data_IF_141456080862
#
_entry.id   IF_141456080862
#
_cell.length_a   1.000
_cell.length_b   1.000
_cell.length_c   1.000
_cell.angle_alpha   90.00
_cell.angle_beta   90.00
_cell.angle_gamma   90.00
#
_symmetry.space_group_name_H-M   'P 1'
#
loop_
_entity.id
_entity.type
_entity.pdbx_description
1 polymer ?
#
# COMPACT_ATOMS: atom_id res chain seq x y z
N UNK A 1 3.41 1.15 13.17
CA UNK A 1 4.85 0.00 12.06
C UNK A 1 3.78 -0.43 11.58
N UNK A 2 4.53 -0.83 10.26
CA UNK A 2 3.82 -1.54 9.06
C UNK A 2 4.96 -2.74 8.71
N UNK A 3 3.80 -3.39 8.50
CA UNK A 3 4.06 -5.15 7.57
C UNK A 3 3.60 -5.23 6.12
N UNK A 4 4.18 -5.33 5.41
CA UNK A 4 3.98 -5.45 4.16
C UNK A 4 4.16 -6.98 3.62
N UNK A 5 3.12 -7.56 3.23
CA UNK A 5 3.09 -9.10 2.97
C UNK A 5 2.63 -9.20 1.29
N UNK A 6 3.67 -9.57 0.28
CA UNK A 6 3.30 -9.79 -1.21
C UNK A 6 2.92 -11.45 -1.09
N UNK A 7 1.77 -11.36 -1.30
CA UNK A 7 1.23 -12.77 -1.60
C UNK A 7 1.11 -13.30 -3.31
N UNK A 8 1.41 -12.41 -4.03
CA UNK A 8 1.55 -12.45 -5.36
C UNK A 8 2.67 -11.43 -6.30
N UNK A 9 3.14 -11.63 -7.28
CA UNK A 9 4.48 -10.99 -7.59
C UNK A 9 4.53 -11.40 -9.13
N UNK A 10 3.73 -11.74 -9.81
CA UNK A 10 3.96 -12.32 -11.20
C UNK A 10 3.15 -11.48 -12.09
N UNK A 11 3.68 -11.31 -13.39
CA UNK A 11 2.32 -10.64 -14.18
C UNK A 11 1.83 -11.70 -14.96
N UNK A 12 0.25 -11.09 -15.37
CA UNK A 12 -0.23 -11.81 -16.43
C UNK A 12 -0.71 -13.18 -16.30
N UNK A 13 0.29 -13.66 -16.29
CA UNK A 13 0.33 -15.70 -16.07
C UNK A 13 0.76 -15.71 -14.71
N UNK A 14 0.37 -16.70 -14.14
CA UNK A 14 0.44 -17.37 -13.01
C UNK A 14 1.85 -18.61 -12.78
N UNK A 15 2.69 -18.79 -12.42
CA UNK A 15 3.73 -19.52 -12.14
C UNK A 15 3.40 -20.62 -10.84
N UNK A 16 4.25 -21.90 -11.13
CA UNK A 16 4.05 -22.57 -9.80
C UNK A 16 4.23 -22.03 -8.17
N UNK A 17 5.45 -21.22 -8.42
CA UNK A 17 6.11 -20.73 -7.81
C UNK A 17 5.72 -18.69 -6.91
N UNK A 18 5.01 -18.22 -8.45
CA UNK A 18 4.92 -16.41 -8.29
C UNK A 18 3.19 -16.71 -8.67
N UNK A 19 2.15 -16.01 -7.87
CA UNK A 19 0.85 -15.87 -7.90
C UNK A 19 1.07 -14.58 -8.61
N UNK A 20 -0.74 -14.14 -9.01
CA UNK A 20 -0.93 -12.82 -9.83
C UNK A 20 -0.84 -12.02 -8.26
N UNK A 21 -0.94 -10.57 -8.81
CA UNK A 21 -0.66 -9.70 -8.12
C UNK A 21 -1.59 -9.33 -6.56
N UNK A 22 -1.02 -9.68 -5.36
CA UNK A 22 -2.03 -9.27 -4.17
C UNK A 22 -0.82 -8.87 -3.42
N UNK A 23 -1.09 -7.57 -2.21
CA UNK A 23 -0.13 -7.04 -1.11
C UNK A 23 -1.15 -6.80 0.07
N UNK A 24 -0.55 -7.40 1.14
CA UNK A 24 -1.22 -7.06 2.10
C UNK A 24 -0.71 -5.83 3.22
N UNK A 25 -0.67 -4.59 3.65
CA UNK A 25 -0.24 -3.86 3.99
C UNK A 25 -1.24 -4.11 5.58
N UNK A 26 -0.54 -4.40 6.62
CA UNK A 26 -0.84 -4.45 7.96
C UNK A 26 -0.17 -3.26 8.51
N UNK A 27 -1.03 -2.23 9.12
CA UNK A 27 -0.94 -1.53 9.66
C UNK A 27 -1.15 -1.41 11.17
N UNK A 28 -0.46 -1.93 12.07
CA UNK A 28 -0.29 -1.52 13.51
C UNK A 28 -0.24 -0.33 14.72
N UNK A 29 -1.39 0.37 14.82
CA UNK A 29 -1.02 1.78 15.73
C UNK A 29 -1.76 1.20 17.21
N UNK A 30 -2.96 2.00 17.38
CA UNK A 30 -3.82 1.52 18.13
C UNK A 30 -4.62 1.01 18.37
N UNK A 31 -5.10 0.64 17.19
CA UNK A 31 -5.77 -0.45 16.25
C UNK A 31 -4.85 -1.16 14.86
N UNK A 32 -5.19 -2.21 14.52
CA UNK A 32 -4.93 -3.24 13.61
C UNK A 32 -5.29 -3.21 12.41
N UNK A 33 -5.09 -2.05 11.10
CA UNK A 33 -5.57 -2.38 9.62
C UNK A 33 -5.30 -3.20 9.17
N UNK A 34 -5.81 -3.79 8.21
CA UNK A 34 -5.65 -4.86 7.43
C UNK A 34 -6.36 -4.18 5.71
N UNK A 35 -5.54 -3.81 4.86
CA UNK A 35 -5.43 -3.15 3.58
C UNK A 35 -4.92 -4.28 2.55
N UNK A 36 -5.18 -4.50 1.63
CA UNK A 36 -5.15 -5.21 0.48
C UNK A 36 -5.00 -4.43 -0.73
N UNK A 37 -3.47 -4.16 -1.54
CA UNK A 37 -3.61 -3.86 -2.82
C UNK A 37 -4.03 -4.99 -3.82
N UNK A 38 -4.65 -4.79 -4.87
CA UNK A 38 -4.75 -5.73 -5.88
C UNK A 38 -5.29 -7.37 -5.11
N UNK A 39 -6.17 -7.94 -6.03
CA UNK A 39 -6.67 -9.29 -5.68
C UNK A 39 -6.85 -9.84 -6.78
N UNK A 40 -5.68 -10.36 -7.13
CA UNK A 40 -5.16 -11.49 -8.25
C UNK A 40 -6.07 -12.83 -8.03
N UNK A 41 -6.18 -13.98 -9.07
CA UNK A 41 -6.37 -15.19 -8.78
C UNK A 41 -5.41 -15.45 -7.90
N UNK A 42 -6.08 -16.84 -6.94
CA UNK A 42 -5.16 -17.30 -5.54
C UNK A 42 -5.38 -16.70 -4.31
N UNK A 43 -5.37 -15.25 -4.43
CA UNK A 43 -4.99 -14.17 -3.01
C UNK A 43 -6.07 -15.11 -1.77
N UNK A 44 -7.34 -15.23 -1.85
CA UNK A 44 -7.75 -16.30 -1.52
C UNK A 44 -6.71 -17.44 -0.39
N UNK A 45 -6.08 -17.95 -1.47
CA UNK A 45 -5.39 -19.22 -0.57
C UNK A 45 -4.21 -18.93 -0.24
N UNK A 46 -3.51 -17.52 -0.98
CA UNK A 46 -2.15 -17.22 -0.38
C UNK A 46 -2.70 -16.46 0.85
N UNK A 47 -3.34 -15.58 1.39
CA UNK A 47 -3.94 -14.80 2.70
C UNK A 47 -4.21 -16.27 3.69
N UNK A 48 -4.67 -17.73 3.31
CA UNK A 48 -4.53 -19.28 3.76
C UNK A 48 -3.34 -19.09 4.27
N UNK A 49 -2.09 -19.36 3.16
CA UNK A 49 -1.19 -19.85 3.75
C UNK A 49 -0.20 -19.02 4.18
N UNK A 50 -0.36 -17.68 3.83
CA UNK A 50 0.08 -16.57 4.95
C UNK A 50 0.39 -16.68 6.47
N UNK A 51 -0.76 -16.95 6.65
CA UNK A 51 -1.61 -16.83 8.12
C UNK A 51 -1.83 -15.76 8.29
N UNK A 52 -2.59 -14.79 7.46
CA UNK A 52 -3.13 -13.69 7.63
C UNK A 52 -4.35 -14.07 7.52
N UNK A 53 -5.73 -13.47 8.25
CA UNK A 53 -6.87 -13.70 8.21
C UNK A 53 -7.44 -12.89 6.95
N UNK A 54 -8.04 -14.01 6.17
CA UNK A 54 -8.90 -12.41 5.16
C UNK A 54 -10.39 -12.05 5.83
N UNK A 55 -10.59 -12.18 7.09
CA UNK A 55 -11.86 -11.93 7.74
C UNK A 55 -11.13 -10.41 8.29
N UNK A 56 -10.14 -10.20 8.39
CA UNK A 56 -10.12 -8.97 9.07
C UNK A 56 -9.60 -8.08 7.82
N UNK A 57 -9.54 -7.92 6.73
CA UNK A 57 -9.46 -7.27 5.73
C UNK A 57 -10.40 -6.25 5.70
N UNK A 58 -10.25 -5.12 5.73
CA UNK A 58 -11.53 -4.16 5.88
C UNK A 58 -11.30 -3.12 4.76
N UNK A 59 -10.10 -3.08 3.96
CA UNK A 59 -9.99 -2.58 2.30
C UNK A 59 -9.66 -3.08 1.09
N UNK A 60 -10.18 -3.04 0.08
CA UNK A 60 -9.54 -3.27 -0.94
C UNK A 60 -9.63 -2.60 -2.07
N UNK A 61 -7.51 -2.25 -2.49
CA UNK A 61 -7.39 -1.27 -3.41
C UNK A 61 -7.46 -1.68 -4.64
N UNK A 62 -7.81 -1.81 -5.91
CA UNK A 62 -8.12 -2.17 -6.82
C UNK A 62 -7.16 -1.05 -7.88
N UNK A 63 -6.39 -1.28 -8.26
CA UNK A 63 -5.45 -0.18 -9.19
C UNK A 63 -5.82 -0.30 -10.40
N UNK A 64 -5.88 -1.62 -10.69
CA UNK A 64 -6.85 -1.13 -12.82
C UNK A 64 -7.84 -2.96 -12.45
N UNK A 65 -8.78 -2.72 -13.52
CA UNK A 65 -9.54 -3.96 -13.85
C UNK A 65 -8.26 -5.24 -15.03
N UNK A 66 -7.61 -5.15 -14.83
CA UNK A 66 -7.05 -6.33 -15.61
C UNK A 66 -7.50 -7.64 -15.06
N UNK A 67 -7.41 -8.90 -15.33
CA UNK A 67 -8.14 -10.18 -14.69
C UNK A 67 -6.95 -10.42 -13.42
N UNK A 68 -6.02 -10.05 -13.87
CA UNK A 68 -4.75 -10.67 -12.81
C UNK A 68 -4.65 -10.14 -11.98
N UNK A 69 -5.02 -8.80 -11.57
CA UNK A 69 -5.33 -7.67 -10.59
C UNK A 69 -6.45 -8.35 -9.48
N UNK A 70 -8.04 -8.57 -10.20
CA UNK A 70 -8.95 -8.88 -9.84
C UNK A 70 -9.82 -9.74 -9.28
N UNK A 71 -9.53 -10.77 -10.33
CA UNK A 71 -10.29 -12.28 -10.58
C UNK A 71 -10.35 -12.77 -9.53
N UNK A 72 -9.70 -12.17 -8.01
CA UNK A 72 -9.60 -13.15 -6.76
C UNK A 72 -10.53 -12.60 -6.01
N UNK A 73 -11.17 -11.36 -6.21
CA UNK A 73 -12.22 -11.26 -5.50
C UNK A 73 -13.83 -11.86 -5.43
N UNK A 74 -13.76 -12.55 -6.16
CA UNK A 74 -15.08 -13.54 -6.84
C UNK A 74 -14.95 -14.31 -5.34
N UNK A 75 -13.92 -15.73 -5.17
CA UNK A 75 -13.78 -16.53 -4.39
C UNK A 75 -13.88 -16.13 -2.80
N UNK A 76 -12.34 -14.65 -2.68
CA UNK A 76 -12.73 -14.24 -1.86
C UNK A 76 -13.73 -13.90 -0.88
N UNK A 77 -14.50 -12.64 -1.69
CA UNK A 77 -16.05 -12.36 -1.16
C UNK A 77 -17.03 -13.59 -0.62
N UNK A 78 -17.09 -14.78 -1.37
CA UNK A 78 -17.58 -15.60 -1.46
C UNK A 78 -17.57 -16.31 0.45
N UNK A 79 -15.88 -16.88 0.27
CA UNK A 79 -15.26 -17.55 1.18
C UNK A 79 -15.36 -16.51 2.36
N UNK A 80 -15.34 -15.33 2.43
CA UNK A 80 -16.00 -14.07 3.55
C UNK A 80 -17.29 -14.45 3.76
N UNK A 81 -18.27 -14.37 3.02
CA UNK A 81 -19.72 -14.88 3.11
C UNK A 81 -19.99 -15.67 4.05
N UNK A 82 -19.41 -17.35 3.38
CA UNK A 82 -19.25 -19.02 4.15
C UNK A 82 -18.71 -18.53 5.31
N UNK A 83 -18.01 -18.04 5.82
CA UNK A 83 -17.58 -17.89 6.89
C UNK A 83 -18.29 -16.83 7.92
N UNK A 84 -19.62 -16.40 7.34
CA UNK A 84 -20.51 -15.51 7.90
C UNK A 84 -20.09 -14.29 8.70
N UNK A 85 -19.11 -13.58 7.44
CA UNK A 85 -18.69 -12.07 7.69
C UNK A 85 -19.85 -11.32 7.99
N UNK A 86 -19.47 -10.25 8.81
CA UNK A 86 -20.86 -9.08 8.90
C UNK A 86 -19.89 -7.92 9.04
N UNK A 87 -18.80 -7.53 9.00
CA UNK A 87 -18.53 -6.04 8.87
C UNK A 87 -18.48 -5.80 7.36
N UNK A 88 -18.63 -4.41 7.26
CA UNK A 88 -18.17 -4.17 5.63
C UNK A 88 -17.03 -4.40 4.98
N UNK A 89 -17.07 -4.68 3.64
CA UNK A 89 -15.90 -4.84 2.70
C UNK A 89 -16.33 -3.25 2.37
N UNK A 90 -14.85 -2.56 1.84
CA UNK A 90 -14.57 -1.53 1.14
C UNK A 90 -13.78 -1.98 -0.33
N UNK A 91 -14.24 -1.13 -1.31
CA UNK A 91 -13.66 -1.81 -2.61
C UNK A 91 -13.36 -0.88 -3.53
N UNK A 92 -12.35 0.15 -3.23
CA UNK A 92 -11.65 1.22 -4.13
C UNK A 92 -11.20 0.78 -5.61
N UNK A 93 -11.52 1.84 -5.96
CA UNK A 93 -10.75 1.43 -7.63
C UNK A 93 -11.33 2.28 -8.81
N UNK A 94 -10.58 2.44 -9.77
CA UNK A 94 -11.15 3.17 -11.20
C UNK A 94 -12.35 2.16 -11.36
N UNK A 95 -13.77 3.50 -11.52
CA UNK A 95 -15.17 2.41 -11.96
C UNK A 95 -15.33 1.22 -10.79
N UNK A 96 -15.15 1.85 -9.48
CA UNK A 96 -14.88 0.08 -8.75
C UNK A 96 -16.66 -0.12 -9.01
N UNK A 97 -17.69 1.04 -8.68
CA UNK A 97 -18.94 1.24 -8.41
C UNK A 97 -19.44 -0.01 -9.49
N UNK A 98 -19.19 0.20 -11.09
CA UNK A 98 -19.96 -0.09 -11.91
C UNK A 98 -19.18 -2.18 -12.20
N UNK A 99 -17.70 -2.18 -11.79
CA UNK A 99 -16.85 -3.40 -11.79
C UNK A 99 -17.48 -4.47 -10.95
N UNK A 100 -17.46 -3.84 -9.07
CA UNK A 100 -18.10 -4.52 -8.07
C UNK A 100 -19.23 -5.19 -8.42
N UNK A 101 -20.29 -4.38 -9.00
CA UNK A 101 -21.87 -4.98 -9.16
C UNK A 101 -21.49 -5.72 -9.97
N UNK A 102 -21.17 -5.66 -11.51
CA UNK A 102 -20.95 -6.55 -11.97
C UNK A 102 -20.44 -8.22 -11.30
N UNK A 103 -19.31 -7.73 -10.71
CA UNK A 103 -18.77 -8.74 -9.94
C UNK A 103 -20.24 -10.06 -9.06
N UNK A 104 -20.48 -8.97 -8.38
CA UNK A 104 -21.81 -9.85 -7.36
C UNK A 104 -22.92 -10.40 -8.03
N UNK A 105 -22.79 -9.79 -9.45
CA UNK A 105 -24.22 -10.53 -10.57
C UNK A 105 -23.57 -11.41 -11.27
N UNK A 106 -22.22 -11.67 -11.11
CA UNK A 106 -22.31 -13.45 -11.76
C UNK A 106 -22.63 -14.42 -11.31
N UNK A 107 -23.33 -14.38 -9.82
CA UNK A 107 -23.80 -15.38 -9.17
C UNK A 107 -24.83 -15.36 -7.96
N UNK A 108 -24.83 -16.46 -7.69
CA UNK A 108 -25.53 -16.17 -6.87
C UNK A 108 -25.44 -16.41 -5.31
N UNK A 109 -24.55 -15.25 -4.91
CA UNK A 109 -23.79 -14.90 -3.81
C UNK A 109 -24.30 -14.72 -2.78
N UNK A 110 -25.59 -14.56 -2.08
CA UNK A 110 -26.54 -14.37 -1.23
C UNK A 110 -25.77 -13.57 0.32
N UNK A 111 -25.21 -12.52 -0.18
CA UNK A 111 -24.25 -11.56 0.92
C UNK A 111 -25.01 -11.55 1.75
N UNK A 112 -24.02 -11.88 2.95
CA UNK A 112 -24.83 -11.32 4.32
C UNK A 112 -23.61 -10.30 5.35
N UNK A 113 -23.41 -9.67 4.08
CA UNK A 113 -22.10 -8.35 4.79
C UNK A 113 -22.44 -7.45 3.61
N UNK A 114 -22.54 -6.13 3.80
CA UNK A 114 -22.06 -5.15 2.93
C UNK A 114 -20.70 -4.92 2.18
N UNK A 115 -21.10 -4.86 0.98
CA UNK A 115 -19.86 -4.69 0.14
C UNK A 115 -19.95 -3.43 -0.27
N UNK A 116 -18.93 -2.12 -0.51
CA UNK A 116 -19.30 -1.13 -0.49
C UNK A 116 -18.18 -0.76 -1.46
N UNK A 117 -18.69 -0.08 -2.87
CA UNK A 117 -17.55 -0.08 -3.95
C UNK A 117 -17.36 1.75 -3.77
N UNK A 118 -16.01 2.36 -4.20
CA UNK A 118 -15.58 3.49 -3.94
C UNK A 118 -14.91 4.05 -5.43
N UNK A 119 -15.69 4.75 -6.34
CA UNK A 119 -14.97 4.99 -7.28
C UNK A 119 -13.27 6.03 -7.18
N UNK A 120 -12.42 5.72 -7.85
CA UNK A 120 -11.40 6.02 -7.82
C UNK A 120 -11.29 7.18 -9.18
N UNK A 121 -10.83 8.28 -8.48
CA UNK A 121 -10.35 9.20 -9.99
C UNK A 121 -9.21 8.94 -10.65
N UNK A 122 -9.56 8.33 -12.30
CA UNK A 122 -8.22 8.20 -13.03
C UNK A 122 -7.79 9.04 -13.71
N UNK A 123 -8.10 10.01 -13.85
CA UNK A 123 -7.28 11.32 -14.68
C UNK A 123 -7.05 12.32 -13.60
N UNK A 124 -6.49 13.24 -14.34
CA UNK A 124 -5.43 14.03 -13.66
C UNK A 124 -4.23 13.90 -13.16
N UNK A 125 -3.23 15.16 -12.71
CA UNK A 125 -2.16 15.47 -12.49
C UNK A 125 -1.43 15.41 -10.56
N UNK A 126 -2.53 15.40 -10.03
CA UNK A 126 -2.87 16.17 -8.43
C UNK A 126 -2.94 14.70 -7.60
N UNK A 127 -2.47 14.87 -6.67
CA UNK A 127 -3.18 13.32 -5.61
C UNK A 127 -4.26 13.54 -5.12
N UNK A 128 -5.32 12.14 -5.06
CA UNK A 128 -6.64 12.56 -4.54
C UNK A 128 -6.61 11.95 -3.03
N UNK A 129 -7.00 12.06 -2.20
CA UNK A 129 -7.87 11.61 -1.04
C UNK A 129 -8.72 10.48 -1.03
N UNK A 130 -8.55 9.44 -0.83
CA UNK A 130 -9.66 8.38 -1.30
C UNK A 130 -10.05 7.72 0.06
N UNK A 131 -9.26 7.63 0.90
CA UNK A 131 -9.80 7.12 2.21
C UNK A 131 -8.65 7.57 3.55
N UNK A 132 -9.20 8.15 4.59
CA UNK A 132 -8.85 8.87 5.91
C UNK A 132 -9.80 7.87 6.77
N UNK A 133 -8.57 7.88 7.85
CA UNK A 133 -9.32 7.89 9.48
C UNK A 133 -8.62 8.76 10.85
N UNK A 134 -8.84 8.18 11.50
CA UNK A 134 -7.65 9.49 13.26
C UNK A 134 -5.87 9.06 12.55
N UNK A 135 -5.52 7.25 12.11
CA UNK A 135 -4.93 7.09 12.11
C UNK A 135 -3.58 7.19 10.54
N UNK A 136 -4.39 6.95 9.86
CA UNK A 136 -3.82 6.93 8.69
C UNK A 136 -4.69 7.76 7.48
N UNK A 137 -4.09 7.83 6.31
CA UNK A 137 -4.41 8.24 4.55
C UNK A 137 -4.21 7.13 3.88
N UNK A 138 -5.24 7.38 2.60
CA UNK A 138 -4.90 6.81 1.61
C UNK A 138 -4.96 7.55 0.25
N UNK A 139 -3.90 7.59 -0.28
CA UNK A 139 -3.88 8.86 -1.74
C UNK A 139 -4.04 8.05 -2.53
N UNK A 140 -4.29 8.67 -4.14
CA UNK A 140 -4.45 7.91 -4.83
C UNK A 140 -4.06 8.98 -6.48
N UNK A 141 -3.24 8.85 -7.48
CA UNK A 141 -2.75 9.37 -8.53
C UNK A 141 -3.20 7.99 -9.78
N UNK A 142 -3.30 8.80 -10.45
CA UNK A 142 -3.60 8.21 -12.14
C UNK A 142 -2.26 8.17 -12.41
N UNK A 143 -2.00 6.97 -13.45
CA UNK A 143 -0.70 6.62 -14.18
C UNK A 143 -0.90 5.56 -15.31
N UNK A 144 -0.01 5.46 -16.11
CA UNK A 144 0.28 5.24 -17.46
C UNK A 144 0.40 3.63 -17.64
N UNK A 145 -1.11 3.26 -18.52
CA UNK A 145 -1.18 2.14 -18.52
C UNK A 145 -2.25 1.63 -19.83
N UNK A 146 -2.32 0.97 -20.03
CA UNK A 146 -3.45 0.51 -21.20
C UNK A 146 -5.22 0.75 -21.05
N UNK A 147 -5.26 0.69 -20.01
CA UNK A 147 -6.81 0.79 -19.49
C UNK A 147 -6.55 2.17 -17.92
N UNK A 148 -7.83 2.64 -17.74
CA UNK A 148 -7.89 3.41 -16.56
C UNK A 148 -7.08 2.91 -15.15
N UNK A 149 -5.89 3.77 -14.73
CA UNK A 149 -5.34 2.73 -13.73
C UNK A 149 -4.62 3.66 -12.57
N UNK A 150 -4.40 3.46 -11.20
CA UNK A 150 -4.25 4.24 -10.15
C UNK A 150 -2.90 3.54 -10.09
N UNK A 151 -2.48 4.55 -9.03
CA UNK A 151 -1.31 4.12 -8.05
C UNK A 151 -1.94 4.71 -7.04
N UNK A 152 -1.54 4.18 -5.78
CA UNK A 152 -2.08 3.98 -3.89
C UNK A 152 -0.70 4.42 -3.58
N UNK A 153 -0.93 5.54 -2.62
CA UNK A 153 0.12 5.71 -1.08
C UNK A 153 -0.63 6.02 0.11
N UNK A 154 -0.23 4.64 0.29
CA UNK A 154 -0.71 4.88 2.01
C UNK A 154 0.39 5.81 2.85
N UNK A 155 -0.29 6.87 3.83
CA UNK A 155 0.02 7.63 4.67
C UNK A 155 -0.11 7.38 6.20
N UNK A 156 1.12 7.26 7.14
CA UNK A 156 0.27 7.23 8.15
C UNK A 156 0.48 8.40 8.82
N UNK A 157 -0.30 9.01 9.80
CA UNK A 157 -0.29 10.35 9.91
C UNK A 157 1.02 10.91 10.60
N UNK A 158 1.34 12.15 10.81
CA UNK A 158 2.33 12.71 11.79
C UNK A 158 2.17 12.57 12.81
N UNK A 159 2.65 12.72 14.02
CA UNK A 159 2.37 12.84 15.67
C UNK A 159 3.28 12.98 16.01
N UNK A 160 2.82 13.84 17.22
CA UNK A 160 3.65 14.54 18.32
C UNK A 160 4.46 13.70 19.19
N UNK A 161 5.56 13.98 19.09
CA UNK A 161 6.39 13.61 20.12
C UNK A 161 6.94 14.37 21.14
N UNK A 162 6.38 14.49 22.72
CA UNK A 162 7.04 14.89 23.43
C UNK A 162 8.43 15.08 23.84
N UNK A 163 8.94 16.20 23.31
CA UNK A 163 10.60 16.88 23.56
C UNK A 163 11.14 16.90 25.28
N UNK A 164 11.82 16.12 25.23
CA UNK A 164 12.55 16.60 27.49
C UNK A 164 13.04 17.31 27.35
N UNK A 165 13.58 17.88 26.06
CA UNK A 165 14.67 19.18 26.59
C UNK A 165 13.32 20.31 26.47
N UNK A 166 12.63 20.76 25.59
CA UNK A 166 11.54 21.77 25.40
C UNK A 166 11.00 21.73 26.89
N UNK A 167 10.81 20.71 27.32
CA UNK A 167 10.03 20.59 28.89
C UNK A 167 10.59 21.17 29.86
N UNK A 168 12.29 20.73 29.85
CA UNK A 168 13.27 22.02 30.64
C UNK A 168 13.81 23.15 30.45
N UNK A 169 13.53 23.28 29.09
CA UNK A 169 13.38 24.39 29.03
C UNK A 169 12.30 25.86 29.70
N UNK A 170 11.81 25.02 29.25
CA UNK A 170 10.28 25.69 30.15
C UNK A 170 10.31 25.59 31.91
N UNK A 171 11.42 25.15 32.30
CA UNK A 171 11.52 25.08 33.81
C UNK A 171 10.47 23.96 33.71
N UNK A 172 9.63 23.27 33.63
CA UNK A 172 9.10 22.49 33.92
C UNK A 172 9.45 21.09 34.17
N UNK A 173 9.20 20.22 35.20
CA UNK A 173 9.61 18.60 35.47
C UNK A 173 8.23 17.80 35.11
N UNK A 174 9.10 16.54 34.53
CA UNK A 174 8.01 15.23 34.18
C UNK A 174 7.47 15.10 35.15
N UNK A 175 5.76 14.85 35.06
CA UNK A 175 4.64 14.87 35.58
C UNK A 175 3.88 13.95 34.97
N UNK A 176 2.50 13.56 35.68
CA UNK A 176 1.33 13.11 35.56
C UNK A 176 0.76 14.12 34.09
N UNK A 177 0.93 15.31 34.34
CA UNK A 177 0.07 16.31 33.24
C UNK A 177 0.60 15.86 31.93
N UNK A 178 1.66 15.15 31.49
CA UNK A 178 2.44 14.88 30.14
C UNK A 178 1.10 13.71 29.25
N UNK A 179 0.66 12.76 30.72
CA UNK A 179 -0.26 12.04 30.20
C UNK A 179 -1.82 13.00 29.61
N UNK A 180 -2.47 13.80 30.55
CA UNK A 180 -2.88 14.71 30.16
C UNK A 180 -2.51 15.58 28.73
N UNK A 181 -1.34 16.50 28.67
CA UNK A 181 -1.29 16.87 27.43
C UNK A 181 -1.55 15.45 26.22
N UNK A 182 -0.76 14.81 26.45
CA UNK A 182 -1.18 13.43 25.14
C UNK A 182 -2.46 13.34 24.42
N UNK A 183 -3.38 13.13 25.92
CA UNK A 183 -5.05 13.34 25.16
C UNK A 183 -5.68 14.24 24.85
N UNK A 184 -5.58 15.53 25.97
CA UNK A 184 -6.53 16.50 25.37
C UNK A 184 -5.69 17.45 24.62
N UNK A 185 -4.42 17.74 24.39
CA UNK A 185 -3.50 18.52 23.49
C UNK A 185 -3.11 19.83 24.13
N UNK A 186 -3.75 19.48 25.89
CA UNK A 186 -3.02 21.05 26.31
C UNK A 186 -3.49 20.38 27.85
N UNK A 187 -2.50 21.10 28.90
CA UNK A 187 -1.98 20.79 30.07
C UNK A 187 -2.17 21.86 30.71
N UNK A 188 -2.19 22.22 32.02
CA UNK A 188 -1.68 23.35 33.36
C UNK A 188 -1.02 22.82 34.08
N UNK A 189 0.20 23.40 34.18
CA UNK A 189 1.19 23.09 34.83
C UNK A 189 1.82 24.02 35.53
N UNK A 190 2.19 24.46 36.74
CA UNK A 190 2.36 26.02 37.55
C UNK A 190 1.73 26.97 37.45
N UNK A 191 0.10 26.91 36.87
CA UNK A 191 -0.42 27.90 36.42
C UNK A 191 -0.24 28.59 34.99
N UNK A 192 0.53 27.71 34.62
CA UNK A 192 1.10 28.22 32.85
C UNK A 192 0.16 27.23 32.12
N UNK A 193 -0.50 27.54 31.17
CA UNK A 193 -0.87 26.19 29.90
C UNK A 193 -0.22 26.51 28.68
N UNK A 194 -0.01 24.70 28.82
CA UNK A 194 1.31 24.32 28.05
C UNK A 194 0.27 23.47 26.73
N UNK A 195 0.79 24.16 25.95
CA UNK A 195 0.27 22.90 24.73
C UNK A 195 1.33 22.36 24.04
N UNK A 196 0.23 20.87 24.03
CA UNK A 196 1.41 19.80 22.98
C UNK A 196 2.52 20.33 21.74
N UNK A 197 2.59 21.38 21.11
CA UNK A 197 2.93 21.37 20.30
C UNK A 197 4.03 22.14 20.46
N UNK A 198 3.76 23.49 21.81
CA UNK A 198 5.24 23.79 22.46
C UNK A 198 6.36 22.92 22.82
N UNK A 199 5.72 22.10 23.04
CA UNK A 199 7.34 20.72 24.01
C UNK A 199 6.84 19.70 23.29
N UNK A 200 6.60 19.44 21.59
CA UNK A 200 7.04 18.17 20.85
C UNK A 200 7.62 18.26 19.96
N UNK A 201 7.66 17.62 19.09
CA UNK A 201 8.72 17.32 17.83
C UNK A 201 7.50 16.53 17.01
N UNK A 202 7.10 17.29 15.19
CA UNK A 202 6.45 16.30 14.80
C UNK A 202 7.14 15.22 14.13
N UNK A 203 6.96 13.75 14.61
CA UNK A 203 7.50 12.68 13.68
C UNK A 203 6.80 12.34 12.53
N UNK A 204 7.44 12.25 11.46
CA UNK A 204 6.51 12.10 10.24
C UNK A 204 6.09 10.68 10.65
N UNK A 205 5.11 10.28 9.70
CA UNK A 205 4.67 8.93 9.54
C UNK A 205 5.00 8.34 8.15
N UNK A 206 4.79 6.81 8.55
CA UNK A 206 5.76 6.20 7.34
C UNK A 206 4.51 6.23 6.15
N UNK A 207 5.40 6.27 5.22
CA UNK A 207 4.71 6.49 3.74
C UNK A 207 5.16 5.04 2.81
N UNK A 208 3.92 4.29 2.50
CA UNK A 208 3.88 3.49 1.59
C UNK A 208 3.29 3.68 0.18
N UNK A 209 4.04 3.34 -1.09
CA UNK A 209 3.31 3.36 -2.13
C UNK A 209 3.13 1.85 -2.91
N UNK A 210 2.27 1.70 -3.84
CA UNK A 210 2.03 0.69 -4.55
C UNK A 210 1.56 1.32 -5.88
N UNK A 211 3.03 1.25 -7.15
CA UNK A 211 2.24 2.10 -8.50
C UNK A 211 1.81 1.29 -9.19
N UNK A 212 0.63 0.31 -9.33
CA UNK A 212 -0.03 -0.72 -9.95
C UNK A 212 1.45 -0.71 -10.93
N UNK A 213 -0.02 -1.22 -12.12
CA UNK A 213 1.04 -1.39 -13.81
C UNK A 213 1.28 -0.19 -14.24
N UNK A 214 2.28 0.23 -14.63
CA UNK A 214 2.65 1.73 -15.26
C UNK A 214 3.83 1.62 -16.01
N UNK A 215 3.86 2.29 -17.41
CA UNK A 215 5.42 3.11 -17.87
C UNK A 215 5.44 3.93 -16.57
N UNK A 216 7.36 4.02 -16.80
CA UNK A 216 7.24 5.62 -15.53
C UNK A 216 6.52 6.43 -16.08
N UNK A 217 6.42 7.36 -15.01
CA UNK A 217 5.60 8.88 -15.34
C UNK A 217 5.72 9.18 -14.03
N UNK A 218 5.22 10.95 -14.59
CA UNK A 218 5.97 11.91 -13.09
C UNK A 218 4.94 11.58 -11.99
N UNK A 219 3.60 11.55 -12.31
CA UNK A 219 2.56 11.00 -11.38
C UNK A 219 3.01 10.62 -10.44
N UNK A 220 3.98 9.26 -10.38
CA UNK A 220 4.28 8.23 -9.60
C UNK A 220 5.53 8.33 -8.56
N UNK A 221 6.27 9.66 -9.29
CA UNK A 221 7.26 10.50 -8.24
C UNK A 221 6.79 11.09 -7.81
N UNK A 222 5.55 11.92 -8.04
CA UNK A 222 5.22 13.10 -7.28
C UNK A 222 4.86 12.33 -6.27
N UNK A 223 3.97 11.06 -6.39
CA UNK A 223 3.22 10.34 -5.24
C UNK A 223 4.30 10.09 -4.53
N UNK A 224 5.01 9.15 -4.78
CA UNK A 224 5.99 8.43 -3.44
C UNK A 224 7.38 9.57 -3.35
N UNK A 225 7.47 11.18 -3.48
CA UNK A 225 8.05 11.74 -3.14
C UNK A 225 8.80 11.68 -1.57
N UNK A 226 9.41 11.12 -1.61
CA UNK A 226 10.25 10.57 0.27
C UNK A 226 9.66 9.73 0.64
N UNK A 227 8.79 8.40 0.18
CA UNK A 227 8.51 7.69 0.69
C UNK A 227 9.42 6.38 1.34
N UNK A 228 8.93 5.68 2.98
CA UNK A 228 9.78 4.97 3.14
C UNK A 228 9.87 3.54 2.19
N UNK A 229 8.79 3.11 1.60
CA UNK A 229 8.61 1.89 0.56
C UNK A 229 8.45 2.75 -0.80
N UNK A 230 8.70 2.26 -2.04
CA UNK A 230 7.85 1.97 -3.41
C UNK A 230 8.08 0.65 -3.50
N UNK A 231 6.72 0.35 -3.85
CA UNK A 231 6.83 -0.87 -4.17
C UNK A 231 6.05 -0.66 -6.19
N UNK A 232 7.05 -1.10 -6.81
CA UNK A 232 6.92 -0.58 -8.23
C UNK A 232 6.35 -1.66 -9.19
N UNK A 233 5.92 -1.56 -10.40
CA UNK A 233 6.03 -2.36 -11.38
C UNK A 233 7.02 -2.60 -12.39
N UNK A 234 8.24 -3.70 -12.38
CA UNK A 234 9.14 -4.32 -13.12
C UNK A 234 9.52 -4.88 -13.97
N UNK A 235 8.40 -5.25 -14.80
CA UNK A 235 7.80 -6.73 -15.50
C UNK A 235 9.23 -7.25 -16.76
N UNK A 236 9.60 -6.12 -16.97
CA UNK A 236 10.61 -6.34 -17.93
C UNK A 236 12.48 -6.12 -17.22
N UNK A 237 13.11 -7.08 -17.85
CA UNK A 237 14.86 -6.29 -17.36
C UNK A 237 15.71 -5.52 -18.34
N UNK A 238 14.65 -5.33 -19.65
CA UNK A 238 14.68 -4.31 -20.69
C UNK A 238 13.52 -3.98 -21.04
N UNK A 239 13.69 -2.71 -21.80
CA UNK A 239 12.52 -1.70 -21.99
C UNK A 239 11.66 -2.70 -23.40
N UNK A 240 10.82 -3.07 -23.25
CA UNK A 240 9.51 -3.95 -24.57
C UNK A 240 8.62 -3.15 -25.14
N UNK A 241 9.05 -2.51 -26.38
CA UNK A 241 8.56 -1.47 -27.07
C UNK A 241 7.00 -1.92 -27.33
N UNK A 242 5.93 -0.66 -27.03
CA UNK A 242 4.67 -0.99 -27.00
C UNK A 242 4.25 -1.60 -25.70
N UNK A 243 4.61 -2.44 -24.55
CA UNK A 243 3.98 -2.53 -23.38
C UNK A 243 3.88 -1.28 -22.61
N UNK A 244 3.25 -1.06 -21.88
CA UNK A 244 2.13 -0.60 -20.81
C UNK A 244 3.06 -0.56 -19.22
N UNK A 245 4.56 -0.95 -18.84
CA UNK A 245 5.28 -1.24 -18.24
C UNK A 245 6.28 -0.80 -18.30
N UNK A 246 7.11 -0.90 -17.19
CA UNK A 246 8.32 -0.31 -16.67
C UNK A 246 9.05 -1.56 -16.51
N UNK A 247 10.36 -1.20 -17.55
CA UNK A 247 11.53 -2.06 -16.87
C UNK A 247 12.12 -1.88 -15.60
N UNK A 248 12.82 -2.86 -15.35
CA UNK A 248 13.73 -2.47 -14.28
C UNK A 248 14.38 -1.20 -13.76
N UNK A 249 15.24 -0.90 -14.74
CA UNK A 249 16.05 0.14 -14.85
C UNK A 249 15.13 1.40 -14.86
N UNK A 250 13.88 1.76 -15.44
CA UNK A 250 13.21 3.12 -15.15
C UNK A 250 12.13 2.90 -14.16
N UNK A 251 12.28 1.63 -13.74
CA UNK A 251 11.39 1.87 -11.97
C UNK A 251 12.53 2.39 -10.88
N UNK A 252 13.64 1.56 -11.20
CA UNK A 252 14.47 2.11 -10.53
C UNK A 252 15.20 3.46 -10.20
N UNK A 253 14.96 4.33 -11.64
CA UNK A 253 14.93 5.55 -12.03
C UNK A 253 13.74 6.52 -11.50
N UNK A 254 12.74 5.60 -11.09
CA UNK A 254 11.43 6.79 -10.46
C UNK A 254 11.23 6.68 -9.07
N UNK A 255 12.00 5.78 -8.52
CA UNK A 255 12.52 5.58 -7.53
C UNK A 255 13.53 6.75 -6.60
N UNK A 256 14.83 6.72 -7.26
CA UNK A 256 15.79 8.04 -7.34
C UNK A 256 15.38 9.04 -7.45
N UNK A 257 14.42 9.30 -8.25
CA UNK A 257 14.06 10.79 -9.06
C UNK A 257 13.13 10.97 -8.13
N UNK A 258 12.41 10.23 -6.49
CA UNK A 258 10.91 10.32 -6.19
C UNK A 258 11.95 10.65 -4.39
N UNK A 259 13.31 10.23 -4.53
CA UNK A 259 13.95 10.23 -3.32
C UNK A 259 12.93 9.21 -2.31
N UNK A 260 12.83 7.86 -2.56
CA UNK A 260 12.41 7.06 -1.53
C UNK A 260 13.62 6.41 -0.92
N UNK A 261 13.02 5.98 0.28
CA UNK A 261 14.29 5.30 0.60
C UNK A 261 14.60 3.77 0.73
N UNK A 262 13.37 2.57 -0.28
CA UNK A 262 13.49 1.62 -0.63
C UNK A 262 12.41 1.39 -1.64
N UNK A 263 13.22 0.30 -2.94
CA UNK A 263 12.62 -0.17 -3.83
C UNK A 263 12.05 -1.18 -3.82
N UNK A 264 10.95 -1.91 -3.95
CA UNK A 264 10.68 -3.27 -3.90
C UNK A 264 10.34 -3.70 -5.37
N UNK A 265 10.75 -3.94 -6.45
CA UNK A 265 10.21 -4.62 -7.87
C UNK A 265 9.45 -5.92 -7.94
N UNK A 266 7.87 -5.50 -8.58
CA UNK A 266 7.26 -6.44 -8.47
C UNK A 266 6.70 -6.59 -9.66
N UNK A 267 5.51 -7.20 -10.18
CA UNK A 267 5.05 -7.54 -11.26
C UNK A 267 5.77 -8.36 -12.47
N UNK A 268 7.08 -9.46 -11.85
CA UNK A 268 7.98 -9.67 -13.11
C UNK A 268 7.07 -10.53 -13.91
N UNK A 269 7.83 -10.15 -15.30
CA UNK A 269 7.43 -11.43 -16.25
C UNK A 269 7.55 -12.94 -15.86
N UNK A 270 6.81 -13.73 -16.11
CA UNK A 270 7.01 -15.18 -15.54
C UNK A 270 8.19 -15.63 -16.48
N UNK A 271 8.54 -14.76 -17.77
CA UNK A 271 9.93 -15.75 -18.19
C UNK A 271 11.56 -15.36 -17.41
N UNK A 272 10.89 -14.32 -16.22
CA UNK A 272 12.16 -14.58 -15.42
C UNK A 272 12.11 -15.70 -14.05
N UNK A 273 12.21 -16.98 -14.11
CA UNK A 273 11.69 -17.97 -13.41
C UNK A 273 13.21 -18.72 -12.56
N UNK A 274 14.42 -18.53 -12.77
CA UNK A 274 15.20 -18.54 -12.22
C UNK A 274 16.06 -17.91 -11.20
N UNK A 275 16.84 -18.41 -10.41
CA UNK A 275 17.62 -17.20 -9.61
C UNK A 275 18.71 -16.41 -10.35
N UNK A 276 18.98 -17.07 -11.04
CA UNK A 276 20.23 -16.25 -12.19
C UNK A 276 19.73 -15.23 -13.05
N UNK A 277 18.04 -15.06 -12.92
CA UNK A 277 17.40 -13.98 -13.79
C UNK A 277 16.96 -13.01 -12.44
N UNK A 278 16.21 -13.36 -11.49
CA UNK A 278 16.03 -12.30 -10.25
C UNK A 278 17.65 -11.91 -10.05
N UNK A 279 19.03 -12.37 -9.96
CA UNK A 279 19.95 -11.60 -9.41
C UNK A 279 20.67 -10.18 -10.64
N UNK A 280 20.12 -11.13 -11.98
CA UNK A 280 20.33 -10.53 -12.63
C UNK A 280 19.60 -8.77 -12.67
N UNK A 281 18.57 -8.69 -12.66
CA UNK A 281 17.13 -8.15 -12.79
C UNK A 281 17.52 -7.42 -11.36
N UNK A 282 17.99 -7.49 -10.31
CA UNK A 282 18.23 -6.92 -8.87
C UNK A 282 19.61 -5.91 -9.06
N UNK A 283 20.48 -6.82 -9.69
CA UNK A 283 21.88 -6.25 -10.25
C UNK A 283 21.73 -4.81 -11.22
N UNK A 284 20.65 -5.13 -11.83
CA UNK A 284 20.40 -3.90 -13.19
C UNK A 284 19.91 -2.85 -12.43
N UNK A 285 18.82 -2.92 -11.30
CA UNK A 285 18.06 -1.54 -10.64
C UNK A 285 19.23 -1.03 -9.58
N UNK A 286 20.28 -2.14 -8.86
CA UNK A 286 21.06 -1.57 -7.92
C UNK A 286 22.17 -0.70 -8.51
N UNK A 287 22.13 -1.12 -9.61
CA UNK A 287 23.35 -0.09 -10.52
C UNK A 287 22.71 1.78 -10.57
N UNK A 288 21.68 1.40 -10.44
CA UNK A 288 20.76 2.96 -10.13
C UNK A 288 19.99 3.41 -9.05
N UNK A 289 19.14 2.42 -8.64
CA UNK A 289 19.05 2.53 -7.16
C UNK A 289 19.68 1.33 -6.33
N UNK A 290 20.85 1.84 -5.50
CA UNK A 290 21.25 0.45 -4.34
C UNK A 290 20.20 0.03 -3.47
N UNK A 291 19.40 0.27 -2.65
CA UNK A 291 18.46 0.08 -2.00
C UNK A 291 16.94 -0.90 -2.55
N UNK A 292 17.65 -1.23 -3.93
CA UNK A 292 16.26 -2.31 -4.67
C UNK A 292 16.57 -3.63 -4.08
N UNK A 293 15.28 -4.39 -3.79
CA UNK A 293 14.62 -6.06 -3.89
C UNK A 293 13.70 -6.23 -5.02
N UNK A 294 14.05 -7.49 -4.61
CA UNK A 294 12.90 -8.21 -6.10
C UNK A 294 11.90 -8.93 -4.97
N UNK A 295 10.78 -8.73 -5.20
CA UNK A 295 9.43 -9.47 -4.61
C UNK A 295 9.27 -10.61 -5.15
N UNK A 296 8.81 -11.50 -3.74
CA UNK A 296 8.51 -13.10 -3.84
C UNK A 296 7.80 -13.32 -3.52
N UNK A 297 6.62 -14.31 -3.81
CA UNK A 297 5.67 -14.70 -2.88
C UNK A 297 6.00 -14.82 -1.48
N UNK A 298 5.00 -14.38 -0.35
CA UNK A 298 5.11 -14.21 0.98
C UNK A 298 6.34 -13.30 1.27
N UNK A 299 7.41 -13.05 0.57
CA UNK A 299 7.97 -11.83 1.14
C UNK A 299 7.42 -10.82 2.18
N UNK A 300 8.23 -10.74 3.41
CA UNK A 300 7.83 -9.46 4.69
C UNK A 300 8.87 -8.12 4.11
N UNK A 301 7.98 -7.43 4.24
CA UNK A 301 8.86 -6.16 4.55
C UNK A 301 8.57 -5.12 5.69
N UNK A 302 9.05 -5.04 6.66
CA UNK A 302 8.46 -4.24 7.93
C UNK A 302 9.27 -2.90 8.33
N UNK A 303 8.28 -1.70 8.17
CA UNK A 303 8.85 -0.51 8.09
C UNK A 303 8.44 0.00 9.91
N UNK A 304 9.34 0.39 10.49
CA UNK A 304 9.64 0.94 11.66
C UNK A 304 9.63 2.75 11.69
N UNK A 305 9.07 3.24 12.58
CA UNK A 305 9.72 4.82 13.21
C UNK A 305 10.47 4.74 14.41
#
# INVERSE_FOLDING_TARGET
MIDVTFLGTVSGIPSLERNHPAIVLEYSSDERHFLLFDCGEGTQKHLMRSGISFMKLQKIFISHWHADHFSGLIPLIQTMNLEKRREELQIYGPEAERFVSNILDLGYFGLRFPVAAMNVPFSGEEPTLVDSNAEYEVWSIPVFHTVPSVAYLFKEKDRLNINLEKIKELGLKRGTWMKKLKTDGVATVGGKKIKIEDVSDVKPGLRVVYSGDTKPCANVVKLAKGADLLIHDGTFLEEDEGKAHADVRQAAKVAADAGVKQLVLTHLSRRYSTKEDIQEIETAARKIFPETKVAYDFMKVKLKN
#
